data_IF_745724278173
#
_entry.id   IF_745724278173
#
_cell.length_a   1.000
_cell.length_b   1.000
_cell.length_c   1.000
_cell.angle_alpha   90.00
_cell.angle_beta   90.00
_cell.angle_gamma   90.00
#
_symmetry.space_group_name_H-M   'P 1'
#
loop_
_entity.id
_entity.type
_entity.pdbx_description
1 polymer ?
#
# COMPACT_ATOMS: atom_id res chain seq x y z
N UNK A 1 9.58 28.64 6.58
CA UNK A 1 10.59 28.67 6.83
C UNK A 1 11.80 28.02 5.39
N UNK A 2 12.54 28.82 4.95
CA UNK A 2 13.42 27.88 3.99
C UNK A 2 14.09 27.47 4.37
N UNK A 3 13.90 25.88 4.42
CA UNK A 3 14.96 24.96 4.66
C UNK A 3 15.96 24.74 4.17
N UNK A 4 16.70 25.53 2.91
CA UNK A 4 17.91 25.52 2.72
C UNK A 4 19.12 26.31 3.63
N UNK A 5 18.03 27.61 4.24
CA UNK A 5 18.81 28.19 5.50
C UNK A 5 18.80 26.93 6.85
N UNK A 6 18.09 26.03 7.17
CA UNK A 6 17.93 25.01 8.34
C UNK A 6 18.91 24.29 7.45
N UNK A 7 18.94 23.53 6.65
CA UNK A 7 19.89 22.81 6.19
C UNK A 7 20.73 23.10 5.15
N UNK A 8 21.95 23.75 5.27
CA UNK A 8 22.35 24.23 4.00
C UNK A 8 23.02 22.95 3.54
N UNK A 9 23.68 21.75 3.84
CA UNK A 9 23.86 21.13 3.70
C UNK A 9 22.80 20.24 1.96
N UNK A 10 21.57 20.18 2.33
CA UNK A 10 20.57 19.96 1.17
C UNK A 10 21.29 20.38 -0.25
N UNK A 11 22.14 21.69 -0.70
CA UNK A 11 22.33 21.84 -1.39
C UNK A 11 23.35 20.78 -2.40
N UNK A 12 23.73 20.16 -1.82
CA UNK A 12 24.64 19.31 -2.44
C UNK A 12 24.21 17.83 -2.39
N UNK A 13 22.99 17.54 -1.59
CA UNK A 13 22.70 16.29 -1.35
C UNK A 13 21.98 15.75 -3.07
N UNK A 14 21.82 16.27 -3.94
CA UNK A 14 21.26 16.22 -4.70
C UNK A 14 22.41 15.01 -5.94
N UNK A 15 23.92 16.09 -5.95
CA UNK A 15 24.62 15.64 -6.53
C UNK A 15 25.55 14.48 -5.50
N UNK A 16 25.28 14.42 -4.15
CA UNK A 16 25.55 12.94 -3.78
C UNK A 16 24.68 11.59 -4.26
N UNK A 17 23.34 12.32 -4.89
CA UNK A 17 22.44 11.24 -5.19
C UNK A 17 23.04 10.42 -6.54
N UNK A 18 23.33 11.54 -7.55
CA UNK A 18 23.58 11.61 -8.66
C UNK A 18 25.16 10.23 -8.41
N UNK A 19 25.88 11.02 -7.68
CA UNK A 19 27.46 10.01 -7.62
C UNK A 19 27.09 8.61 -6.91
N UNK A 20 26.02 8.17 -6.44
CA UNK A 20 25.71 6.89 -5.57
C UNK A 20 24.48 6.54 -6.46
N UNK A 21 23.90 6.59 -7.85
CA UNK A 21 22.60 5.70 -8.25
C UNK A 21 23.18 4.74 -8.46
N UNK A 22 24.84 4.09 -8.95
CA UNK A 22 24.60 3.19 -9.24
C UNK A 22 24.65 2.29 -7.87
N UNK A 23 25.38 2.51 -7.16
CA UNK A 23 25.25 1.83 -5.48
C UNK A 23 23.92 1.33 -4.85
N UNK A 24 22.85 2.80 -5.51
CA UNK A 24 21.65 2.58 -5.22
C UNK A 24 20.76 1.36 -5.92
N UNK A 25 20.96 0.98 -7.28
CA UNK A 25 20.31 0.17 -8.41
C UNK A 25 21.03 -1.08 -7.67
N UNK A 26 22.39 -0.98 -7.59
CA UNK A 26 22.63 -2.47 -6.76
C UNK A 26 21.65 -2.88 -5.28
N UNK A 27 21.70 -1.93 -4.55
CA UNK A 27 20.69 -2.52 -3.65
C UNK A 27 19.17 -2.76 -3.95
N UNK A 28 19.15 -1.99 -5.01
CA UNK A 28 17.34 -2.14 -5.44
C UNK A 28 17.49 -3.76 -5.92
N UNK A 29 18.33 -3.97 -6.89
CA UNK A 29 18.23 -5.44 -7.00
C UNK A 29 18.47 -6.50 -6.29
N UNK A 30 19.44 -6.06 -5.62
CA UNK A 30 19.24 -7.41 -4.35
C UNK A 30 18.17 -7.75 -2.96
N UNK A 31 17.72 -6.19 -3.11
CA UNK A 31 16.34 -6.53 -2.28
C UNK A 31 15.39 -6.74 -3.50
N UNK A 32 15.26 -6.64 -4.72
CA UNK A 32 13.63 -6.96 -5.64
C UNK A 32 13.83 -8.67 -5.68
N UNK A 33 15.44 -8.92 -5.66
CA UNK A 33 15.28 -10.77 -6.07
C UNK A 33 15.34 -11.55 -5.01
N UNK A 34 15.33 -11.07 -3.81
CA UNK A 34 14.41 -11.93 -2.51
C UNK A 34 12.54 -11.77 -2.28
N UNK A 35 12.52 -12.93 -3.11
CA UNK A 35 11.00 -13.38 -3.10
C UNK A 35 10.27 -12.96 -1.79
N UNK A 36 9.15 -12.35 -1.98
CA UNK A 36 8.30 -11.61 -0.90
C UNK A 36 7.07 -11.70 -1.13
N UNK A 37 6.19 -12.83 -1.57
CA UNK A 37 4.65 -12.12 -1.75
C UNK A 37 4.25 -12.09 -0.64
N UNK A 38 2.92 -11.30 -0.49
CA UNK A 38 1.80 -11.24 0.63
C UNK A 38 1.78 -12.23 1.28
N UNK A 39 1.73 -12.36 2.46
CA UNK A 39 2.22 -13.72 3.39
C UNK A 39 2.84 -14.80 3.57
N UNK A 40 3.76 -14.43 2.74
CA UNK A 40 5.29 -15.19 2.69
C UNK A 40 6.49 -14.01 2.75
N UNK A 41 6.34 -13.39 3.10
CA UNK A 41 7.89 -12.27 3.17
C UNK A 41 8.58 -12.45 4.33
N UNK A 42 8.95 -13.60 4.58
CA UNK A 42 9.69 -13.86 5.66
C UNK A 42 11.75 -13.73 5.45
N UNK A 43 11.44 -14.18 4.33
CA UNK A 43 13.07 -14.27 3.88
C UNK A 43 13.49 -12.74 3.17
N UNK A 44 12.48 -12.12 2.83
CA UNK A 44 13.11 -10.34 2.51
C UNK A 44 13.21 -9.89 3.84
N UNK A 45 11.98 -9.82 5.06
CA UNK A 45 12.53 -9.31 6.33
C UNK A 45 13.49 -9.59 6.88
N UNK A 46 13.65 -11.06 6.60
CA UNK A 46 15.53 -11.41 7.29
C UNK A 46 16.52 -10.54 6.82
N UNK A 47 16.33 -10.65 5.52
CA UNK A 47 17.44 -9.75 4.49
C UNK A 47 17.06 -8.50 5.26
N UNK A 48 16.53 -7.80 5.30
CA UNK A 48 15.80 -6.38 5.49
C UNK A 48 16.75 -5.65 6.91
N UNK A 49 16.37 -6.88 7.85
CA UNK A 49 16.75 -6.67 9.07
C UNK A 49 18.39 -6.47 9.37
N UNK A 50 18.86 -7.52 8.50
CA UNK A 50 20.36 -7.24 8.68
C UNK A 50 20.77 -6.35 7.92
N UNK A 51 20.03 -5.36 7.10
CA UNK A 51 20.49 -4.41 6.11
C UNK A 51 20.12 -2.70 7.08
N UNK A 52 19.17 -2.58 8.11
CA UNK A 52 19.03 -2.03 8.93
C UNK A 52 19.72 -2.14 10.17
N UNK A 53 20.17 -3.18 10.51
CA UNK A 53 21.16 -3.30 11.80
C UNK A 53 22.65 -2.78 10.89
N UNK A 54 22.92 -2.96 10.02
CA UNK A 54 24.32 -2.45 9.45
C UNK A 54 24.19 -0.77 8.66
N UNK A 55 23.41 -0.71 8.74
CA UNK A 55 22.82 1.06 8.60
C UNK A 55 22.97 1.75 9.77
N UNK A 56 22.69 0.98 10.74
CA UNK A 56 22.77 1.35 12.35
C UNK A 56 21.83 1.62 12.83
N UNK A 57 20.44 1.66 12.32
CA UNK A 57 19.43 2.01 13.53
C UNK A 57 19.40 0.99 14.28
N UNK A 58 18.45 1.83 15.51
CA UNK A 58 18.08 1.60 16.58
C UNK A 58 17.13 0.68 17.23
N UNK A 59 17.15 -0.50 18.15
CA UNK A 59 16.03 -1.27 18.21
C UNK A 59 15.64 -2.16 16.95
N UNK A 60 16.80 -2.84 16.21
CA UNK A 60 16.36 -2.95 14.52
C UNK A 60 15.37 -4.58 15.20
N UNK A 61 13.94 -4.59 14.70
CA UNK A 61 12.89 -5.73 15.20
C UNK A 61 12.50 -6.43 13.58
N UNK A 62 12.18 -7.71 13.48
CA UNK A 62 11.05 -8.26 13.01
C UNK A 62 9.41 -8.27 13.82
N UNK A 63 8.53 -7.47 13.64
CA UNK A 63 7.34 -8.14 14.36
C UNK A 63 6.29 -8.85 14.15
N UNK A 64 5.09 -9.61 14.62
CA UNK A 64 4.53 -10.43 14.32
C UNK A 64 3.68 -9.99 13.32
N UNK A 65 3.88 -9.27 12.33
CA UNK A 65 3.51 -9.52 10.81
C UNK A 65 4.42 -9.01 9.66
N UNK A 66 5.53 -9.61 10.41
CA UNK A 66 6.81 -9.01 9.13
C UNK A 66 7.31 -8.05 9.17
N UNK A 67 6.53 -6.93 9.24
CA UNK A 67 7.49 -5.42 9.73
C UNK A 67 8.67 -5.94 9.97
N UNK A 68 9.76 -4.95 9.27
CA UNK A 68 10.88 -4.45 9.62
C UNK A 68 11.38 -2.98 10.10
N UNK A 69 11.43 -3.16 11.15
CA UNK A 69 11.29 -2.46 12.01
C UNK A 69 12.97 -1.69 12.97
N UNK A 70 13.39 -0.01 12.79
CA UNK A 70 14.08 0.60 12.99
C UNK A 70 14.28 1.41 13.41
N UNK A 71 14.62 2.77 14.46
CA UNK A 71 14.70 4.06 14.85
C UNK A 71 16.03 4.97 14.16
N UNK A 72 15.95 5.44 13.39
CA UNK A 72 17.06 6.66 13.63
C UNK A 72 16.64 7.91 14.54
N UNK A 73 17.55 7.85 15.19
CA UNK A 73 17.63 9.03 16.56
C UNK A 73 17.59 10.54 15.92
N UNK A 74 17.50 11.58 16.34
CA UNK A 74 17.36 13.05 16.25
C UNK A 74 18.14 13.12 17.13
N UNK A 75 17.97 14.75 17.73
CA UNK A 75 17.99 15.06 18.81
C UNK A 75 16.75 15.79 20.06
N UNK A 76 15.89 14.84 19.29
CA UNK A 76 14.79 14.32 20.61
C UNK A 76 13.49 15.77 20.42
N UNK A 77 14.15 16.93 19.75
CA UNK A 77 13.72 18.10 19.85
C UNK A 77 12.10 18.35 18.73
N UNK A 78 12.07 17.82 17.85
CA UNK A 78 11.87 17.54 16.57
C UNK A 78 10.31 16.66 16.88
N UNK A 79 9.82 16.68 16.16
CA UNK A 79 8.37 16.08 15.37
C UNK A 79 8.84 14.09 15.09
N UNK A 80 8.41 13.21 15.78
CA UNK A 80 8.72 11.74 15.18
C UNK A 80 7.88 11.42 13.96
N UNK A 81 8.49 10.97 12.76
CA UNK A 81 8.31 10.80 11.76
C UNK A 81 8.36 9.33 11.04
N UNK A 82 7.21 8.70 10.91
CA UNK A 82 7.50 7.09 10.35
C UNK A 82 7.72 7.31 8.75
N UNK A 83 8.69 6.18 8.22
CA UNK A 83 8.83 6.60 7.08
C UNK A 83 8.37 4.68 7.01
N UNK A 84 7.45 4.43 5.49
CA UNK A 84 6.67 3.65 5.80
C UNK A 84 7.28 3.20 4.39
N UNK A 85 7.28 2.05 3.73
CA UNK A 85 7.65 1.45 2.84
C UNK A 85 7.03 0.00 2.05
N UNK A 86 6.72 -0.54 1.68
CA UNK A 86 5.91 -2.30 1.59
C UNK A 86 7.62 -2.75 1.07
N UNK A 87 7.80 -3.92 1.56
CA UNK A 87 8.27 -5.20 1.29
C UNK A 87 8.08 -6.33 0.60
N UNK A 88 6.03 -6.80 0.33
CA UNK A 88 5.79 -7.68 -0.18
C UNK A 88 5.40 -6.95 -1.79
N UNK A 89 5.18 -8.15 -2.36
CA UNK A 89 5.02 -8.35 -3.67
C UNK A 89 3.63 -8.85 -3.89
N UNK A 90 2.71 -9.11 -5.22
CA UNK A 90 1.34 -9.56 -5.52
C UNK A 90 2.87 -10.68 -6.36
N UNK A 91 3.55 -10.87 -6.50
CA UNK A 91 4.36 -11.96 -7.37
C UNK A 91 4.42 -13.39 -6.31
N UNK A 92 3.95 -14.30 -7.24
CA UNK A 92 4.55 -15.81 -6.27
C UNK A 92 5.37 -16.14 -6.04
N UNK A 93 5.66 -16.76 -5.16
CA UNK A 93 7.62 -16.83 -4.91
C UNK A 93 8.40 -17.78 -6.11
N UNK A 94 7.28 -18.32 -6.56
CA UNK A 94 8.16 -18.92 -8.40
C UNK A 94 8.73 -18.00 -9.28
N UNK A 95 8.27 -16.93 -8.92
CA UNK A 95 8.33 -15.50 -10.44
C UNK A 95 9.62 -15.66 -10.39
N UNK A 96 10.31 -15.44 -11.97
CA UNK A 96 11.77 -15.25 -11.89
C UNK A 96 11.42 -14.04 -11.47
N UNK A 97 12.55 -13.44 -10.97
CA UNK A 97 13.28 -12.45 -10.52
C UNK A 97 13.97 -11.51 -10.66
N UNK A 98 14.77 -12.12 -12.26
CA UNK A 98 16.19 -11.59 -12.73
C UNK A 98 15.39 -10.29 -13.59
N UNK A 99 17.00 -9.61 -12.75
CA UNK A 99 16.82 -8.24 -13.17
C UNK A 99 17.64 -8.04 -14.50
N UNK A 100 16.41 -7.13 -15.50
CA UNK A 100 17.76 -6.74 -16.79
C UNK A 100 17.53 -5.21 -16.83
N UNK A 101 18.81 -4.78 -17.63
CA UNK A 101 18.99 -3.27 -17.74
C UNK A 101 19.28 -3.11 -19.53
N UNK A 102 17.96 -1.99 -19.71
CA UNK A 102 17.96 -1.98 -20.78
C UNK A 102 17.45 -0.60 -20.89
N UNK A 103 17.95 0.28 -21.49
CA UNK A 103 17.44 1.80 -22.44
C UNK A 103 16.99 2.66 -21.03
N UNK A 104 18.47 2.53 -20.18
CA UNK A 104 18.06 3.30 -19.06
C UNK A 104 17.36 3.22 -17.95
N UNK A 105 16.70 2.00 -17.91
CA UNK A 105 15.66 1.14 -16.77
C UNK A 105 16.33 -0.01 -16.54
N UNK A 106 16.02 -0.36 -15.51
CA UNK A 106 15.52 -1.70 -14.59
C UNK A 106 14.25 -2.40 -15.09
N UNK A 107 14.45 -3.37 -15.44
CA UNK A 107 12.69 -4.55 -15.86
C UNK A 107 13.19 -5.67 -14.55
N UNK A 108 12.20 -5.43 -13.73
CA UNK A 108 11.72 -6.99 -13.00
C UNK A 108 10.78 -6.85 -12.33
N UNK A 109 9.83 -7.70 -12.07
CA UNK A 109 8.78 -7.56 -11.15
C UNK A 109 9.33 -7.28 -9.80
N UNK A 110 8.18 -6.02 -9.37
CA UNK A 110 8.70 -5.92 -8.19
C UNK A 110 9.44 -4.78 -7.79
N UNK A 111 10.46 -4.58 -9.09
CA UNK A 111 11.58 -3.38 -9.07
C UNK A 111 11.34 -2.13 -8.33
N UNK A 112 9.75 -1.68 -8.80
CA UNK A 112 9.66 -0.42 -8.78
C UNK A 112 8.38 -0.44 -7.24
N UNK A 113 8.01 -1.16 -7.49
CA UNK A 113 6.71 -1.14 -6.52
C UNK A 113 6.78 -3.06 -5.72
N UNK A 114 7.39 -2.88 -4.60
CA UNK A 114 8.10 -1.34 -4.12
C UNK A 114 9.48 -1.66 -3.33
N UNK A 115 10.23 -2.84 -4.09
CA UNK A 115 11.35 -2.36 -3.85
C UNK A 115 12.56 -1.10 -3.36
N UNK A 116 12.49 -0.59 -4.64
CA UNK A 116 12.79 0.75 -4.52
C UNK A 116 12.33 1.93 -3.76
N UNK A 117 11.04 1.71 -3.10
CA UNK A 117 10.28 2.84 -1.88
C UNK A 117 11.37 2.18 -0.56
N UNK A 118 12.01 0.71 -0.21
CA UNK A 118 12.52 0.05 0.81
C UNK A 118 13.98 0.89 0.23
N UNK A 119 14.48 0.94 -0.92
CA UNK A 119 15.87 1.46 -1.34
C UNK A 119 15.93 2.68 -0.80
N UNK A 120 14.83 3.62 -0.94
CA UNK A 120 15.20 5.28 -1.01
C UNK A 120 15.02 5.11 0.18
N UNK A 121 14.14 4.79 1.14
CA UNK A 121 14.40 4.76 2.42
C UNK A 121 15.94 4.77 3.33
N UNK A 122 16.02 3.45 3.00
CA UNK A 122 17.73 3.48 3.24
C UNK A 122 18.69 4.12 2.99
N UNK A 123 18.78 4.55 1.79
CA UNK A 123 19.57 5.27 0.89
C UNK A 123 19.26 7.17 1.16
N UNK A 124 17.98 7.14 1.94
CA UNK A 124 17.86 8.63 2.58
C UNK A 124 18.79 8.63 4.45
N UNK A 125 18.81 7.97 4.79
CA UNK A 125 19.80 7.47 6.49
C UNK A 125 21.36 7.48 5.52
N UNK A 126 21.58 6.93 4.92
CA UNK A 126 23.19 7.07 4.49
C UNK A 126 23.34 8.12 3.95
N UNK A 127 22.19 9.28 3.28
CA UNK A 127 22.61 10.31 2.99
C UNK A 127 22.68 11.33 3.82
N UNK A 128 21.81 11.28 4.91
CA UNK A 128 21.96 12.31 6.39
C UNK A 128 23.09 12.22 7.06
N UNK A 129 23.76 10.93 7.05
CA UNK A 129 25.13 10.24 7.37
C UNK A 129 25.74 11.00 6.94
N UNK A 130 25.68 10.55 5.66
CA UNK A 130 27.23 11.01 5.04
C UNK A 130 27.41 12.52 4.76
N UNK A 131 26.56 13.59 4.75
CA UNK A 131 26.23 14.72 4.59
C UNK A 131 25.76 15.60 5.89
N UNK A 132 26.16 14.57 7.01
CA UNK A 132 25.96 15.18 8.28
C UNK A 132 25.15 16.03 9.09
N UNK A 133 23.73 15.61 8.03
CA UNK A 133 22.62 16.64 8.38
C UNK A 133 22.01 15.98 9.85
N UNK A 134 21.79 16.92 10.53
CA UNK A 134 21.70 16.27 11.69
C UNK A 134 19.89 16.73 12.21
N UNK A 135 19.42 16.08 12.02
CA UNK A 135 17.29 16.01 12.58
C UNK A 135 17.12 16.03 14.22
N UNK A 136 16.26 17.27 14.05
CA UNK A 136 15.41 17.61 15.65
C UNK A 136 14.78 16.65 15.99
N UNK A 137 13.85 15.61 15.22
CA UNK A 137 13.09 14.66 15.51
C UNK A 137 13.51 13.07 14.99
N UNK A 138 12.97 12.19 15.93
CA UNK A 138 13.32 10.92 15.63
C UNK A 138 12.77 10.47 14.03
N UNK A 139 13.37 9.41 13.19
CA UNK A 139 12.55 8.90 12.12
C UNK A 139 12.46 7.46 12.85
N UNK A 140 11.21 6.85 12.30
CA UNK A 140 10.46 5.08 12.60
C UNK A 140 10.56 4.98 11.08
N UNK A 141 11.61 4.01 10.98
CA UNK A 141 11.76 3.39 9.84
C UNK A 141 10.96 1.90 9.68
N UNK A 142 10.16 1.77 8.70
CA UNK A 142 9.28 0.92 8.76
C UNK A 142 9.20 -0.25 7.48
N UNK A 143 9.54 -1.15 7.07
CA UNK A 143 9.14 -1.83 6.03
C UNK A 143 8.22 -2.55 6.22
N UNK A 144 6.88 -2.53 5.64
CA UNK A 144 6.09 -3.13 6.14
C UNK A 144 5.45 -4.07 4.69
N UNK A 145 5.03 -4.95 5.93
CA UNK A 145 4.37 -6.47 4.91
C UNK A 145 2.79 -6.44 4.67
N UNK A 146 2.57 -7.16 3.70
CA UNK A 146 0.95 -7.11 3.35
C UNK A 146 -0.09 -6.12 2.68
N UNK A 147 0.92 -5.24 2.11
CA UNK A 147 0.59 -3.65 1.35
C UNK A 147 -0.32 -4.86 0.44
N UNK A 148 0.13 -5.32 -0.47
CA UNK A 148 -0.28 -6.22 -1.63
C UNK A 148 -1.47 -6.79 -1.62
N UNK A 149 -2.76 -6.72 -2.64
CA UNK A 149 -3.52 -7.09 -2.65
C UNK A 149 -4.29 -7.95 -1.42
N UNK A 150 -4.25 -9.50 -1.02
CA UNK A 150 -4.95 -9.75 0.22
C UNK A 150 -4.61 -9.59 1.09
N UNK A 151 -3.07 -9.35 1.15
CA UNK A 151 -2.57 -8.94 2.28
C UNK A 151 -2.89 -7.71 3.40
N UNK A 152 -3.68 -6.83 2.92
CA UNK A 152 -4.98 -5.96 3.56
C UNK A 152 -4.30 -5.08 4.47
N UNK A 153 -2.95 -4.67 4.06
CA UNK A 153 -2.03 -3.55 5.08
C UNK A 153 -1.50 -4.14 5.95
N UNK A 154 -1.57 -5.82 6.49
CA UNK A 154 -1.18 -6.05 7.94
C UNK A 154 -0.37 -5.55 8.64
N UNK A 155 0.63 -5.34 8.18
CA UNK A 155 2.14 -4.67 8.11
C UNK A 155 1.76 -3.52 9.11
N UNK A 156 0.93 -2.49 8.06
CA UNK A 156 1.17 -0.78 8.61
C UNK A 156 -0.31 -1.20 9.62
N UNK A 157 -1.43 -2.27 9.63
CA UNK A 157 -1.99 -1.70 10.88
C UNK A 157 -1.65 -2.01 12.19
N UNK A 158 -0.83 -3.10 12.03
CA UNK A 158 0.51 -3.82 13.23
C UNK A 158 0.81 -2.60 13.67
N UNK A 159 1.76 -1.76 13.26
CA UNK A 159 2.93 -0.92 12.59
C UNK A 159 1.62 0.76 13.71
N UNK A 160 1.09 1.00 12.97
CA UNK A 160 -0.08 1.68 13.89
C UNK A 160 -0.58 1.35 14.95
N UNK A 161 -1.25 0.53 14.81
CA UNK A 161 -1.16 -0.04 16.45
C UNK A 161 -0.19 0.08 17.46
N UNK A 162 0.72 0.11 17.12
CA UNK A 162 2.39 0.30 17.97
C UNK A 162 2.58 1.34 18.17
N UNK A 163 2.50 2.24 16.81
CA UNK A 163 3.17 3.82 17.21
C UNK A 163 2.19 4.80 17.36
N UNK A 164 1.12 4.51 16.70
CA UNK A 164 0.26 6.03 16.24
C UNK A 164 0.39 7.25 17.38
N UNK A 165 0.37 6.74 18.79
CA UNK A 165 0.69 7.70 19.75
C UNK A 165 2.13 8.36 19.52
N UNK A 166 3.39 7.81 19.36
CA UNK A 166 4.33 7.71 19.54
C UNK A 166 4.63 8.87 18.37
N UNK A 167 4.25 8.55 16.70
CA UNK A 167 4.51 9.43 15.61
C UNK A 167 3.65 10.71 15.09
N UNK A 168 4.24 11.53 14.92
CA UNK A 168 3.69 12.63 14.52
C UNK A 168 3.05 13.12 12.93
N UNK A 169 3.75 12.46 12.13
CA UNK A 169 3.09 12.01 10.93
C UNK A 169 3.58 10.87 10.41
N UNK A 170 3.21 11.05 9.09
CA UNK A 170 4.01 9.31 8.71
C UNK A 170 3.56 9.57 7.01
N UNK A 171 5.14 9.25 6.11
CA UNK A 171 5.51 9.69 4.88
C UNK A 171 6.16 7.73 4.20
N UNK A 172 4.64 8.02 3.44
CA UNK A 172 4.65 6.78 2.64
C UNK A 172 5.44 6.78 1.27
N UNK A 173 6.92 5.99 1.52
CA UNK A 173 7.55 5.71 0.17
C UNK A 173 6.53 4.81 -1.22
N UNK A 174 5.79 5.09 -1.83
CA UNK A 174 5.18 3.92 -2.90
C UNK A 174 4.83 5.03 -4.36
N UNK A 175 4.44 4.16 -5.57
CA UNK A 175 4.02 4.62 -6.40
C UNK A 175 5.00 5.07 -7.34
N UNK A 176 5.01 6.22 -8.00
CA UNK A 176 5.83 7.18 -8.92
C UNK A 176 5.82 8.03 -9.03
N UNK A 177 7.59 8.66 -8.91
CA UNK A 177 7.62 10.11 -8.67
C UNK A 177 6.41 11.32 -9.71
N UNK A 178 5.99 11.75 -9.17
CA UNK A 178 4.80 13.01 -9.44
C UNK A 178 4.12 12.99 -9.02
N UNK A 179 3.71 13.95 -7.74
CA UNK A 179 2.28 14.22 -6.94
C UNK A 179 2.31 13.79 -5.53
N UNK A 180 1.10 13.82 -5.22
CA UNK A 180 1.17 13.19 -4.28
C UNK A 180 -0.12 12.48 -3.66
N UNK A 181 -0.33 11.24 -3.01
CA UNK A 181 -1.78 10.51 -2.67
C UNK A 181 -1.55 11.35 -0.98
N UNK A 182 -2.81 11.81 -0.59
CA UNK A 182 -3.40 12.62 0.59
C UNK A 182 -4.79 12.16 0.66
N UNK A 183 -5.06 11.11 0.31
CA UNK A 183 -6.44 10.39 0.32
C UNK A 183 -6.29 9.09 0.41
N UNK A 184 -7.26 8.52 1.22
CA UNK A 184 -7.28 7.15 1.55
C UNK A 184 -8.65 6.41 1.27
N UNK A 185 -8.70 5.62 -0.02
CA UNK A 185 -9.70 4.73 -0.36
C UNK A 185 -10.05 3.17 0.49
N UNK A 186 -11.10 3.38 1.10
CA UNK A 186 -11.33 2.42 1.67
C UNK A 186 -12.24 1.17 1.18
N UNK A 187 -11.39 -0.10 1.19
CA UNK A 187 -12.30 -1.17 0.41
C UNK A 187 -12.54 -1.90 1.84
N UNK A 188 -13.62 -2.93 1.33
CA UNK A 188 -14.27 -3.73 2.10
C UNK A 188 -14.52 -4.94 1.17
N UNK A 189 -13.67 -6.41 1.19
CA UNK A 189 -13.74 -7.48 0.08
C UNK A 189 -14.34 -8.80 0.64
N UNK A 190 -15.57 -9.34 0.06
CA UNK A 190 -15.97 -10.18 0.72
C UNK A 190 -15.93 -11.62 -0.31
N UNK A 191 -15.94 -12.69 0.29
CA UNK A 191 -16.49 -13.98 -0.25
C UNK A 191 -18.04 -14.35 0.07
N UNK A 192 -18.89 -14.95 -0.79
CA UNK A 192 -19.87 -15.00 -0.88
C UNK A 192 -20.04 -16.46 -1.15
N UNK A 193 -20.88 -17.46 -0.48
CA UNK A 193 -20.69 -18.85 -0.33
C UNK A 193 -21.89 -19.37 -0.13
N UNK A 194 -22.46 -19.87 -1.11
CA UNK A 194 -23.98 -20.35 -1.34
C UNK A 194 -23.87 -22.34 -1.37
N UNK A 195 -24.57 -22.67 -0.36
CA UNK A 195 -24.76 -24.36 -0.36
C UNK A 195 -26.15 -24.75 -0.07
N UNK A 196 -26.57 -25.71 -0.82
CA UNK A 196 -27.90 -26.67 -1.21
C UNK A 196 -27.34 -27.93 -1.30
N UNK A 197 -28.21 -28.94 -1.16
CA UNK A 197 -28.23 -30.23 -1.27
C UNK A 197 -27.71 -30.98 -2.64
N UNK A 198 -27.76 -30.13 -3.48
CA UNK A 198 -27.56 -30.41 -4.74
C UNK A 198 -28.49 -31.88 -5.86
N UNK A 199 -27.85 -32.38 -6.25
CA UNK A 199 -28.63 -33.73 -6.69
C UNK A 199 -28.32 -33.95 -8.57
N UNK A 200 -28.98 -34.90 -8.79
CA UNK A 200 -28.89 -35.38 -9.88
C UNK A 200 -30.47 -34.32 -10.89
N UNK A 201 -29.85 -33.21 -11.97
CA UNK A 201 -30.45 -32.26 -12.70
C UNK A 201 -31.90 -32.77 -13.10
N UNK A 202 -32.20 -34.15 -13.70
CA UNK A 202 -33.12 -34.30 -13.96
C UNK A 202 -34.31 -34.99 -12.82
N UNK A 203 -33.53 -35.85 -11.93
CA UNK A 203 -33.97 -36.63 -11.00
C UNK A 203 -34.43 -36.08 -9.60
N UNK A 204 -33.46 -34.96 -9.15
CA UNK A 204 -34.05 -33.88 -8.34
C UNK A 204 -34.35 -32.60 -8.61
N UNK A 205 -35.10 -32.83 -9.91
CA UNK A 205 -35.61 -31.61 -10.01
C UNK A 205 -36.57 -30.49 -9.07
N UNK A 206 -36.21 -29.21 -8.87
CA UNK A 206 -36.90 -28.47 -7.86
C UNK A 206 -36.16 -28.59 -6.64
N UNK A 207 -34.90 -29.32 -6.45
CA UNK A 207 -33.81 -28.63 -5.35
C UNK A 207 -33.10 -27.54 -5.93
N UNK A 208 -33.13 -26.69 -4.93
CA UNK A 208 -32.28 -25.42 -5.15
C UNK A 208 -30.55 -25.42 -5.94
N UNK A 209 -30.30 -24.56 -6.85
CA UNK A 209 -28.99 -24.76 -7.56
C UNK A 209 -28.35 -23.69 -7.03
N UNK A 210 -27.21 -24.01 -5.99
CA UNK A 210 -26.18 -22.95 -5.63
C UNK A 210 -25.33 -22.00 -6.62
N UNK A 211 -25.47 -22.02 -7.69
CA UNK A 211 -25.00 -21.39 -9.27
C UNK A 211 -26.26 -20.94 -9.51
N UNK A 212 -27.51 -21.20 -9.67
CA UNK A 212 -28.66 -20.51 -10.01
C UNK A 212 -28.92 -19.12 -8.55
N UNK A 213 -28.60 -19.56 -7.38
CA UNK A 213 -29.15 -18.99 -6.44
C UNK A 213 -28.23 -17.47 -6.54
N UNK A 214 -27.01 -17.75 -6.30
CA UNK A 214 -25.48 -17.01 -6.53
C UNK A 214 -25.91 -15.88 -7.70
N UNK A 215 -25.92 -16.71 -8.67
CA UNK A 215 -26.73 -15.74 -10.33
C UNK A 215 -27.52 -14.99 -9.79
N UNK A 216 -28.65 -15.23 -9.09
CA UNK A 216 -29.72 -13.88 -8.69
C UNK A 216 -29.11 -13.27 -7.89
N UNK A 217 -28.31 -13.34 -6.63
CA UNK A 217 -27.60 -12.53 -6.07
C UNK A 217 -26.56 -11.47 -6.85
N UNK A 218 -26.06 -11.92 -8.13
CA UNK A 218 -25.13 -11.12 -8.75
C UNK A 218 -25.56 -10.23 -9.82
N UNK A 219 -26.86 -10.74 -9.93
CA UNK A 219 -27.85 -9.86 -10.81
C UNK A 219 -28.25 -8.80 -10.39
N UNK A 220 -28.86 -8.95 -8.96
CA UNK A 220 -29.29 -7.88 -8.48
C UNK A 220 -28.06 -7.08 -7.76
N UNK A 221 -27.22 -7.36 -7.17
CA UNK A 221 -25.59 -6.76 -6.99
C UNK A 221 -25.86 -5.72 -8.30
N UNK A 222 -25.40 -6.17 -9.37
CA UNK A 222 -25.26 -5.77 -10.61
C UNK A 222 -25.99 -4.27 -11.08
N UNK A 223 -27.51 -4.19 -10.34
CA UNK A 223 -28.24 -3.30 -10.13
C UNK A 223 -28.26 -1.97 -9.14
N UNK A 224 -26.92 -2.46 -8.07
CA UNK A 224 -26.79 -1.62 -7.02
C UNK A 224 -26.66 0.18 -7.99
N UNK A 225 -26.83 0.98 -7.59
CA UNK A 225 -26.71 2.46 -7.75
C UNK A 225 -25.71 2.74 -6.49
N UNK A 226 -24.71 3.52 -7.27
CA UNK A 226 -23.46 3.84 -6.30
C UNK A 226 -23.16 5.12 -6.42
N UNK A 227 -23.09 6.41 -5.67
CA UNK A 227 -22.99 7.85 -5.77
C UNK A 227 -21.24 8.21 -6.63
N UNK A 228 -21.13 8.89 -7.18
CA UNK A 228 -20.05 9.32 -8.15
C UNK A 228 -19.39 10.06 -7.30
N UNK A 229 -19.75 11.08 -6.68
CA UNK A 229 -19.26 11.85 -5.44
C UNK A 229 -20.12 11.33 -4.28
N UNK A 230 -19.19 10.74 -3.17
CA UNK A 230 -17.75 10.25 -3.43
C UNK A 230 -17.31 9.15 -4.38
N UNK A 231 -16.68 9.16 -4.75
CA UNK A 231 -16.44 8.08 -5.45
C UNK A 231 -16.67 6.61 -5.28
N UNK A 232 -17.60 5.84 -5.77
CA UNK A 232 -18.06 4.91 -4.72
C UNK A 232 -18.08 3.67 -5.92
N UNK A 233 -17.39 2.11 -5.75
CA UNK A 233 -17.39 1.46 -7.04
C UNK A 233 -17.97 -0.49 -6.04
N UNK A 234 -18.48 -1.05 -6.78
CA UNK A 234 -17.85 -2.89 -6.52
C UNK A 234 -18.25 -3.47 -7.47
N UNK A 235 -17.34 -4.65 -7.91
CA UNK A 235 -16.87 -5.55 -8.67
C UNK A 235 -17.20 -6.35 -8.16
N UNK A 236 -18.19 -7.86 -8.83
CA UNK A 236 -17.64 -9.40 -8.74
C UNK A 236 -16.65 -9.64 -9.74
N UNK A 237 -15.80 -10.02 -8.94
CA UNK A 237 -14.62 -10.74 -9.96
C UNK A 237 -14.09 -11.82 -10.00
N UNK A 238 -14.54 -12.56 -9.36
CA UNK A 238 -14.27 -13.93 -9.70
C UNK A 238 -15.74 -14.64 -9.16
N UNK A 239 -15.93 -16.10 -9.78
CA UNK A 239 -17.22 -16.66 -9.70
C UNK A 239 -16.69 -18.45 -10.28
N UNK A 240 -17.17 -19.00 -9.01
CA UNK A 240 -16.63 -20.59 -9.02
C UNK A 240 -17.96 -21.05 -8.69
N UNK A 241 -18.22 -22.74 -8.98
CA UNK A 241 -19.44 -23.47 -8.56
C UNK A 241 -19.45 -24.28 -9.36
N UNK A 242 -20.56 -25.14 -9.17
CA UNK A 242 -20.91 -26.37 -10.41
C UNK A 242 -19.81 -27.27 -10.61
N UNK A 243 -20.08 -28.64 -10.73
CA UNK A 243 -19.25 -29.71 -11.05
C UNK A 243 -19.76 -30.57 -12.50
N UNK A 244 -20.81 -30.70 -13.03
CA UNK A 244 -20.99 -31.07 -13.79
C UNK A 244 -22.31 -30.40 -14.60
N UNK A 245 -22.56 -30.80 -15.91
CA UNK A 245 -23.71 -29.85 -16.65
C UNK A 245 -25.10 -31.12 -16.03
N UNK A 246 -24.56 -32.14 -15.71
CA UNK A 246 -26.11 -32.43 -15.25
C UNK A 246 -26.46 -32.84 -13.79
N UNK A 247 -25.78 -32.09 -12.71
CA UNK A 247 -25.62 -31.95 -11.49
C UNK A 247 -26.64 -30.52 -11.09
N UNK A 248 -27.15 -30.73 -10.24
CA UNK A 248 -27.35 -29.17 -9.35
C UNK A 248 -26.19 -29.16 -8.54
N UNK A 249 -25.56 -27.87 -8.61
CA UNK A 249 -24.68 -27.13 -7.98
C UNK A 249 -24.88 -27.41 -6.51
N UNK A 250 -23.44 -28.04 -5.52
CA UNK A 250 -24.54 -27.95 -4.58
C UNK A 250 -23.87 -26.52 -3.76
N UNK A 251 -22.64 -26.48 -4.54
CA UNK A 251 -21.91 -25.40 -3.59
C UNK A 251 -21.30 -24.40 -4.98
N UNK A 252 -21.67 -23.11 -4.74
CA UNK A 252 -21.18 -21.75 -5.30
C UNK A 252 -20.87 -20.51 -4.46
N UNK A 253 -19.41 -20.06 -5.01
CA UNK A 253 -18.78 -18.94 -4.58
C UNK A 253 -18.67 -17.57 -5.73
N UNK A 254 -18.72 -16.46 -4.98
CA UNK A 254 -18.31 -15.04 -5.67
C UNK A 254 -17.52 -14.31 -4.42
N UNK A 255 -16.81 -13.82 -5.64
CA UNK A 255 -15.66 -12.66 -4.53
C UNK A 255 -15.86 -11.69 -4.85
N UNK A 256 -16.21 -10.84 -4.08
CA UNK A 256 -16.83 -8.72 -4.01
C UNK A 256 -15.98 -8.38 -3.40
N UNK A 257 -15.25 -7.32 -4.49
CA UNK A 257 -14.72 -5.98 -3.90
C UNK A 257 -15.52 -4.50 -4.14
N UNK A 258 -15.46 -3.97 -2.96
CA UNK A 258 -16.00 -2.30 -2.63
C UNK A 258 -15.09 -1.47 -2.24
N UNK A 259 -15.34 -0.68 -2.98
CA UNK A 259 -14.17 0.55 -2.54
C UNK A 259 -15.50 2.17 -2.81
N UNK A 260 -14.94 3.02 -1.73
CA UNK A 260 -15.33 4.43 -1.32
C UNK A 260 -14.08 5.32 -1.31
N UNK A 261 -14.42 6.77 -1.64
CA UNK A 261 -13.52 7.50 -0.85
C UNK A 261 -13.97 7.94 0.59
N UNK A 262 -15.28 7.51 0.57
CA UNK A 262 -15.42 7.51 2.27
C UNK A 262 -16.38 6.43 2.84
N UNK A 263 -16.01 5.96 3.77
CA UNK A 263 -16.60 5.04 4.38
C UNK A 263 -18.01 5.07 4.68
N UNK A 264 -18.77 5.95 4.83
CA UNK A 264 -20.27 5.73 5.30
C UNK A 264 -21.19 5.33 3.71
N UNK A 265 -20.28 5.83 2.70
CA UNK A 265 -20.75 5.27 1.27
C UNK A 265 -20.27 4.02 1.05
N UNK A 266 -19.31 3.22 1.59
CA UNK A 266 -18.98 1.84 1.20
C UNK A 266 -20.11 1.48 2.31
N UNK A 267 -20.25 1.31 3.47
CA UNK A 267 -20.96 0.75 4.53
C UNK A 267 -22.36 0.60 3.63
N UNK A 268 -23.14 1.65 3.27
CA UNK A 268 -24.26 1.70 2.21
C UNK A 268 -24.20 1.05 1.49
N UNK A 269 -23.09 0.33 0.49
CA UNK A 269 -23.76 -0.64 -0.38
C UNK A 269 -23.29 -1.52 0.27
N UNK A 270 -22.43 -1.95 1.19
CA UNK A 270 -22.11 -3.21 1.83
C UNK A 270 -23.71 -3.90 2.46
N UNK A 271 -24.31 -2.50 3.15
CA UNK A 271 -25.58 -3.35 3.61
C UNK A 271 -26.98 -3.77 2.51
N UNK A 272 -26.64 -3.07 1.42
CA UNK A 272 -27.71 -3.18 0.24
C UNK A 272 -27.42 -4.70 -0.30
N UNK A 273 -25.87 -5.06 -0.57
CA UNK A 273 -25.39 -6.50 -0.67
C UNK A 273 -25.73 -7.63 0.14
N UNK A 274 -25.79 -7.37 1.86
CA UNK A 274 -26.35 -8.23 2.62
C UNK A 274 -28.21 -8.34 2.89
N UNK A 275 -28.09 -7.17 2.55
CA UNK A 275 -30.19 -7.30 2.13
C UNK A 275 -30.26 -8.36 0.84
N UNK A 276 -29.73 -8.18 -0.71
CA UNK A 276 -29.87 -8.74 -1.54
C UNK A 276 -29.62 -10.37 -1.33
N UNK A 277 -28.49 -10.65 -0.74
CA UNK A 277 -28.36 -12.00 -0.16
C UNK A 277 -29.07 -12.65 0.96
N UNK A 278 -29.67 -12.25 1.90
CA UNK A 278 -30.85 -12.64 2.81
C UNK A 278 -31.99 -12.55 2.09
N UNK A 279 -32.39 -12.19 1.14
CA UNK A 279 -33.88 -11.84 0.04
C UNK A 279 -33.29 -13.08 -0.61
N UNK A 280 -32.36 -13.47 -1.60
CA UNK A 280 -32.05 -15.02 -1.90
C UNK A 280 -32.39 -16.06 -1.20
N UNK A 281 -31.18 -15.97 -0.43
CA UNK A 281 -31.35 -16.79 0.96
C UNK A 281 -32.76 -17.19 1.40
N UNK A 282 -33.35 -16.42 1.34
CA UNK A 282 -34.24 -17.12 2.09
C UNK A 282 -35.45 -17.23 1.11
N UNK A 283 -35.76 -16.68 -0.30
CA UNK A 283 -36.78 -16.99 -1.54
C UNK A 283 -36.48 -18.20 -1.81
N UNK A 284 -34.95 -18.94 -2.20
CA UNK A 284 -34.65 -20.13 -2.84
C UNK A 284 -34.43 -21.14 -1.44
N UNK A 285 -34.28 -20.67 -0.14
CA UNK A 285 -34.34 -21.68 0.73
C UNK A 285 -32.72 -22.42 0.95
N UNK A 286 -31.88 -21.63 0.61
CA UNK A 286 -30.22 -21.87 0.62
C UNK A 286 -29.60 -21.80 1.40
N UNK A 287 -28.22 -21.96 1.65
CA UNK A 287 -27.82 -21.75 2.90
C UNK A 287 -26.48 -20.78 2.71
N UNK A 288 -26.29 -19.22 3.09
CA UNK A 288 -25.05 -18.44 2.63
C UNK A 288 -24.14 -18.08 3.64
N UNK A 289 -22.99 -18.32 3.34
CA UNK A 289 -21.71 -17.78 4.46
C UNK A 289 -21.29 -16.50 3.58
N UNK A 290 -20.89 -15.76 4.58
CA UNK A 290 -19.96 -14.20 4.07
C UNK A 290 -19.23 -14.62 4.79
N UNK A 291 -17.79 -14.28 3.95
CA UNK A 291 -16.54 -14.67 4.79
C UNK A 291 -15.72 -13.14 4.90
N UNK A 292 -15.21 -12.23 5.18
CA UNK A 292 -14.46 -11.62 5.29
C UNK A 292 -13.39 -11.51 4.72
N UNK A 293 -12.71 -11.17 3.63
CA UNK A 293 -11.66 -11.07 2.76
C UNK A 293 -10.36 -9.70 2.78
N UNK A 294 -11.37 -9.52 3.60
CA UNK A 294 -10.01 -7.81 3.85
C UNK A 294 -10.81 -6.33 3.95
N UNK A 295 -10.39 -5.63 4.98
CA UNK A 295 -11.27 -4.05 5.21
C UNK A 295 -10.37 -3.30 5.42
N UNK A 296 -9.61 -2.75 4.12
CA UNK A 296 -8.67 -1.72 4.29
C UNK A 296 -9.81 -0.09 4.47
N UNK A 297 -8.87 0.56 5.68
CA UNK A 297 -9.66 1.59 6.44
C UNK A 297 -9.53 2.61 5.23
N UNK A 298 -9.91 4.13 5.49
CA UNK A 298 -9.75 5.07 4.48
C UNK A 298 -9.74 6.24 5.63
N UNK A 299 -9.06 7.43 5.00
CA UNK A 299 -8.81 8.74 5.49
C UNK A 299 -8.55 9.66 4.72
N UNK A 300 -8.05 10.78 5.28
CA UNK A 300 -7.77 12.04 4.20
C UNK A 300 -6.88 12.81 4.96
N UNK A 301 -5.59 13.54 4.71
CA UNK A 301 -4.87 14.51 5.08
C UNK A 301 -5.37 15.22 4.21
N UNK A 302 -6.19 16.69 4.80
CA UNK A 302 -6.84 17.73 4.33
C UNK A 302 -5.64 18.29 2.86
N UNK A 303 -6.16 19.07 2.17
CA UNK A 303 -5.21 19.38 1.29
C UNK A 303 -4.65 20.63 1.74
N UNK A 304 -5.25 21.75 2.90
CA UNK A 304 -4.85 22.54 3.49
C UNK A 304 -3.74 22.17 4.51
N UNK A 305 -3.70 20.86 5.02
CA UNK A 305 -3.03 20.48 6.21
C UNK A 305 -0.93 20.81 5.99
N UNK A 306 -0.53 21.49 6.86
CA UNK A 306 0.88 21.77 6.83
C UNK A 306 1.53 20.97 6.37
N UNK A 307 1.74 19.13 6.23
CA UNK A 307 2.45 18.44 5.74
C UNK A 307 2.27 18.55 3.86
N UNK A 308 0.77 18.26 3.80
CA UNK A 308 0.41 18.43 2.36
C UNK A 308 1.16 19.48 1.51
N UNK A 309 1.01 20.85 1.86
CA UNK A 309 1.19 22.04 1.42
C UNK A 309 3.00 22.10 1.60
N UNK A 310 3.58 21.60 2.42
CA UNK A 310 5.05 21.61 2.55
C UNK A 310 5.86 20.89 1.62
N UNK A 311 4.99 19.58 1.40
CA UNK A 311 5.32 18.66 -0.10
C UNK A 311 4.87 18.80 -1.22
N UNK A 312 3.59 19.85 -1.47
CA UNK A 312 3.38 20.15 -2.66
C UNK A 312 4.53 21.95 -2.78
N UNK A 313 4.83 22.40 -2.35
CA UNK A 313 5.97 23.32 -2.65
C UNK A 313 7.45 22.67 -2.79
N UNK A 314 7.97 21.95 -1.92
CA UNK A 314 9.06 21.13 -2.76
C UNK A 314 8.61 20.74 -4.03
N UNK A 315 7.37 19.69 -4.32
CA UNK A 315 7.41 19.47 -5.71
C UNK A 315 7.57 20.59 -6.95
N UNK A 316 6.91 21.52 -6.00
CA UNK A 316 6.72 22.79 -7.47
C UNK A 316 8.15 23.39 -7.21
N UNK A 317 9.00 23.05 -6.42
CA UNK A 317 11.03 24.14 -6.14
C UNK A 317 11.19 22.98 -7.27
N UNK A 318 11.20 21.34 -7.24
CA UNK A 318 11.73 20.55 -8.01
C UNK A 318 11.25 20.70 -9.47
N UNK A 319 10.05 21.18 -9.96
CA UNK A 319 9.39 21.07 -11.18
C UNK A 319 8.47 20.21 -11.48
N UNK A 320 8.41 19.38 -10.32
CA UNK A 320 7.37 18.08 -10.41
C UNK A 320 5.68 18.42 -10.23
N UNK A 321 5.15 17.26 -10.55
CA UNK A 321 3.05 18.12 -10.55
C UNK A 321 2.92 18.21 -9.30
N UNK A 322 2.25 18.63 -8.70
CA UNK A 322 1.95 19.14 -7.13
C UNK A 322 0.46 18.48 -6.99
N UNK A 323 0.37 17.67 -8.23
CA UNK A 323 -1.55 17.30 -7.87
C UNK A 323 -1.42 16.47 -6.63
N UNK A 324 -2.68 16.20 -6.33
CA UNK A 324 -3.41 15.62 -5.16
C UNK A 324 -4.22 14.07 -5.54
N UNK A 325 -3.78 13.67 -4.70
CA UNK A 325 -5.28 12.32 -5.57
C UNK A 325 -4.82 11.14 -4.05
N UNK A 326 -6.13 10.65 -4.24
CA UNK A 326 -6.56 9.28 -3.45
C UNK A 326 -6.14 8.12 -4.21
N UNK A 327 -5.75 7.45 -3.01
CA UNK A 327 -5.43 5.76 -3.68
C UNK A 327 -5.59 4.83 -2.56
N UNK A 328 -5.41 3.69 -2.41
CA UNK A 328 -5.27 2.52 -1.42
C UNK A 328 -3.64 2.29 -1.11
N UNK A 329 -3.45 2.81 -0.11
CA UNK A 329 -1.71 2.55 0.10
C UNK A 329 -1.66 2.35 1.93
N UNK A 330 -0.70 2.48 2.43
CA UNK A 330 -0.35 2.17 4.05
C UNK A 330 -0.94 3.39 4.56
N UNK A 331 -0.50 4.64 4.03
CA UNK A 331 -1.11 5.48 4.44
C UNK A 331 -2.71 5.72 4.85
N UNK A 332 -3.55 4.77 4.27
CA UNK A 332 -4.76 4.16 4.27
C UNK A 332 -4.83 4.97 6.30
N UNK A 333 -3.77 3.40 6.80
CA UNK A 333 -4.30 2.97 8.00
C UNK A 333 -3.71 4.17 9.21
N UNK A 334 -2.88 4.92 8.46
CA UNK A 334 -2.71 6.16 9.42
C UNK A 334 -3.14 7.21 9.43
N UNK A 335 -4.05 7.65 8.50
CA UNK A 335 -4.57 8.61 8.21
C UNK A 335 -6.58 7.64 9.07
N UNK A 336 -6.24 6.88 9.32
CA UNK A 336 -7.61 6.41 9.89
C UNK A 336 -7.37 6.27 11.30
N UNK A 337 -6.28 6.58 11.93
CA UNK A 337 -5.75 6.57 13.62
C UNK A 337 -5.51 8.38 13.46
N UNK A 338 -6.21 8.98 12.51
CA UNK A 338 -5.92 10.74 12.81
C UNK A 338 -4.50 11.17 12.18
N UNK A 339 -3.61 10.64 11.99
CA UNK A 339 -1.58 10.55 12.12
C UNK A 339 -2.42 11.13 10.88
N UNK A 340 -1.49 12.71 10.07
CA UNK A 340 -0.97 12.73 9.61
C UNK A 340 -0.58 11.80 8.24
N UNK A 341 -0.37 11.67 6.95
CA UNK A 341 0.25 10.86 6.18
C UNK A 341 -0.24 11.32 4.63
N UNK A 342 0.51 10.63 4.00
CA UNK A 342 1.06 11.85 2.52
C UNK A 342 1.22 10.28 2.25
N UNK A 343 1.91 9.94 0.80
CA UNK A 343 2.39 8.90 -0.26
C UNK A 343 2.63 9.35 -1.22
N UNK A 344 3.98 8.99 -1.82
CA UNK A 344 4.78 9.78 -2.77
C UNK A 344 5.85 8.69 -3.25
N UNK A 345 6.22 8.53 -4.41
CA UNK A 345 7.03 8.06 -5.45
C UNK A 345 8.52 8.40 -5.50
N UNK A 346 9.84 7.88 -5.08
CA UNK A 346 11.03 8.46 -5.08
C UNK A 346 11.58 8.07 -6.74
N UNK A 347 11.11 7.49 -7.54
CA UNK A 347 11.12 7.41 -9.23
C UNK A 347 10.31 6.88 -10.08
N UNK A 348 10.73 7.61 -11.31
CA UNK A 348 9.49 7.30 -12.22
C UNK A 348 9.75 5.39 -12.83
N UNK A 349 8.37 4.99 -13.27
CA UNK A 349 8.42 3.54 -13.18
C UNK A 349 6.89 3.48 -14.03
N UNK A 350 6.88 2.02 -14.61
CA UNK A 350 5.46 1.70 -14.54
C UNK A 350 5.14 0.00 -14.68
N UNK A 351 4.02 -0.22 -15.33
CA UNK A 351 3.45 -1.48 -15.53
C UNK A 351 3.63 -2.64 -13.81
N UNK A 352 3.20 -1.69 -13.06
CA UNK A 352 3.53 -2.26 -11.67
C UNK A 352 2.43 -3.03 -11.47
N UNK A 353 2.47 -4.90 -11.03
CA UNK A 353 1.80 -6.01 -11.06
C UNK A 353 2.19 -6.95 -12.14
N UNK A 354 3.14 -6.55 -12.93
CA UNK A 354 3.12 -7.63 -14.48
C UNK A 354 5.00 -7.39 -14.10
N UNK A 355 5.51 -9.04 -14.96
CA UNK A 355 6.51 -9.16 -15.23
C UNK A 355 7.48 -8.55 -15.68
N UNK A 356 6.87 -7.37 -16.83
CA UNK A 356 7.66 -6.17 -17.80
C UNK A 356 7.22 -4.94 -16.74
N UNK A 357 7.47 -5.38 -14.90
CA UNK A 357 7.73 -4.12 -14.55
C UNK A 357 8.79 -3.44 -14.47
N UNK A 358 9.05 -2.04 -14.76
CA UNK A 358 10.23 -1.27 -14.88
C UNK A 358 10.31 0.25 -13.96
N UNK A 359 11.48 0.50 -13.32
CA UNK A 359 12.19 1.56 -12.85
C UNK A 359 13.18 2.36 -13.76
N UNK A 360 12.85 3.61 -14.08
CA UNK A 360 13.92 4.66 -14.77
C UNK A 360 14.91 4.85 -13.90
N UNK A 361 16.10 4.91 -14.62
CA UNK A 361 17.17 5.25 -13.82
C UNK A 361 17.44 7.08 -14.04
N UNK A 362 17.32 7.46 -14.67
CA UNK A 362 17.05 8.85 -14.85
C UNK A 362 15.83 9.88 -14.25
N UNK A 363 16.36 10.38 -12.98
CA UNK A 363 15.12 11.03 -12.39
C UNK A 363 15.54 10.54 -10.91
N UNK A 364 16.31 9.21 -10.35
CA UNK A 364 16.44 8.83 -8.98
C UNK A 364 16.92 10.14 -8.03
N UNK A 365 17.90 10.96 -8.79
CA UNK A 365 18.35 11.87 -7.91
C UNK A 365 17.39 13.07 -7.41
N UNK A 366 16.33 13.32 -8.15
CA UNK A 366 15.29 14.27 -8.91
C UNK A 366 14.48 13.40 -7.45
N UNK A 367 13.74 12.54 -7.33
CA UNK A 367 12.47 11.69 -6.51
C UNK A 367 13.72 11.56 -5.10
N UNK A 368 14.92 11.27 -4.50
CA UNK A 368 15.74 11.22 -3.52
C UNK A 368 15.76 12.53 -3.15
N UNK A 369 16.40 13.92 -3.82
CA UNK A 369 15.66 14.90 -3.47
C UNK A 369 14.86 15.63 -2.52
N UNK A 370 13.84 15.20 -3.28
CA UNK A 370 12.53 15.63 -2.86
C UNK A 370 12.15 14.43 -1.48
N UNK A 371 12.50 13.18 -1.32
CA UNK A 371 12.24 12.66 -0.04
C UNK A 371 12.78 13.10 1.19
N UNK A 372 14.25 13.79 0.69
CA UNK A 372 15.47 14.31 1.98
C UNK A 372 15.09 15.47 2.72
N UNK A 373 14.34 16.59 1.24
CA UNK A 373 13.81 17.77 1.39
C UNK A 373 12.30 17.72 2.14
N UNK A 374 11.57 16.59 1.53
CA UNK A 374 10.27 16.10 2.72
C UNK A 374 10.71 16.23 3.87
N UNK A 375 11.61 14.75 4.23
CA UNK A 375 11.84 14.61 5.64
C UNK A 375 12.54 16.47 6.33
N UNK A 376 13.69 16.54 6.27
CA UNK A 376 14.00 17.67 7.08
C UNK A 376 12.77 19.16 7.03
N UNK A 377 11.66 19.34 5.94
CA UNK A 377 11.21 20.23 6.15
C UNK A 377 9.77 19.70 7.41
N UNK A 378 9.49 18.48 7.33
CA UNK A 378 8.73 18.35 8.07
C UNK A 378 8.86 18.54 9.30
N UNK A 379 10.23 18.11 9.68
CA UNK A 379 10.93 18.45 10.93
C UNK A 379 11.20 19.33 11.51
N UNK A 380 10.18 20.55 10.23
CA UNK A 380 9.84 21.86 11.23
C UNK A 380 8.72 22.02 11.49
N UNK A 381 7.70 20.90 10.99
CA UNK A 381 6.89 21.35 11.34
C UNK A 381 6.59 20.91 13.01
N UNK A 382 5.46 21.63 13.76
CA UNK A 382 4.76 21.11 15.16
C UNK A 382 4.48 19.92 15.34
N UNK A 383 4.77 19.54 16.51
CA UNK A 383 4.27 17.86 17.22
C UNK A 383 2.57 18.28 17.17
N UNK A 384 2.04 16.80 16.83
CA UNK A 384 0.98 16.61 17.17
C UNK A 384 0.89 16.70 18.48
N UNK A 385 -0.48 17.32 18.93
CA UNK A 385 -0.84 17.83 20.32
C UNK A 385 -1.65 16.63 20.53
#
# INVERSE_FOLDING_TARGET
MNIMTQYPQLKETRQWFLDHVEDMLQEDIAICQVPSPSWDEGDRAVYLKDRFTRLGLEEVSIDAALNVIGWYRGTGKGPVIMLAAHHDTVFPRETDLTVTRKDGRLYAPGIRDNSFGVTSMIWLIEALKANNIALPGDLLCVATSGEEGLGDLKGMKEAMKTYHEQVDYVLVIDGALGGITNGGITSRRLEVIVTTGGGHSYGAFGVPSAVHSLGKMIAKIADIQVPKNPKTTYNVGVIEGGTSINTIAARASFLLDMRSQQRPALENVEEQVREIIAEVEKADGVQVEIVLKGDRPGGETSADHPLVVTIQDILQDLGLSTETSASSTDANVAMAYNVPAVCFGCAFGGNAHRTDEWLQIEGIDLGMTLFINSVCAVMGLPKRI
#
